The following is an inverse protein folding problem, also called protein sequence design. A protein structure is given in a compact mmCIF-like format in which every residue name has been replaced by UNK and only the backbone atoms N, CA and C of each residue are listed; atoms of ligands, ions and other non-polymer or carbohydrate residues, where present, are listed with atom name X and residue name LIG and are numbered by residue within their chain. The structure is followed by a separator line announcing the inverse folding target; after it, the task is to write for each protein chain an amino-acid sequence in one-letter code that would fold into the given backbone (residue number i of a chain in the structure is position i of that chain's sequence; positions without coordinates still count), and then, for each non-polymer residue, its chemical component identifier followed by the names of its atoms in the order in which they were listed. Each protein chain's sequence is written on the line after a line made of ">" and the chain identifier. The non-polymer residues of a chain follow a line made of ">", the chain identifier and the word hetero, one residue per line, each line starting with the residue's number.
data_IF_916222745692
#
_entry.id   IF_916222745692
#
_cell.length_a   1.000
_cell.length_b   1.000
_cell.length_c   1.000
_cell.angle_alpha   90.00
_cell.angle_beta   90.00
_cell.angle_gamma   90.00
#
_symmetry.space_group_name_H-M   'P 1'
#
loop_
_entity.id
_entity.type
_entity.pdbx_description
1 polymer ?
#
# COMPACT_ATOMS: atom_id res chain seq x y z
N UNK A 1 -8.39 -7.40 -40.85
CA UNK A 1 -8.45 -8.62 -39.88
C UNK A 1 -9.00 -7.90 -38.41
N UNK A 2 -9.94 -8.28 -38.09
CA UNK A 2 -10.72 -7.94 -37.13
C UNK A 2 -9.99 -7.38 -35.80
N UNK A 3 -9.30 -6.59 -35.37
CA UNK A 3 -9.16 -6.33 -33.69
C UNK A 3 -10.26 -6.37 -33.05
N UNK A 4 -10.40 -8.04 -32.53
CA UNK A 4 -10.86 -8.33 -31.36
C UNK A 4 -10.60 -7.68 -29.72
N UNK A 5 -10.94 -6.62 -29.86
CA UNK A 5 -10.81 -5.66 -28.36
C UNK A 5 -11.60 -6.81 -27.44
N UNK A 6 -11.05 -7.42 -27.24
CA UNK A 6 -11.63 -8.13 -25.91
C UNK A 6 -11.54 -7.29 -24.68
N UNK A 7 -12.69 -6.64 -23.77
CA UNK A 7 -13.16 -5.59 -23.22
C UNK A 7 -11.86 -5.87 -21.93
N UNK A 8 -10.70 -5.40 -21.82
CA UNK A 8 -9.70 -5.72 -20.67
C UNK A 8 -10.49 -5.61 -19.39
N UNK A 9 -10.54 -6.65 -18.35
CA UNK A 9 -11.26 -6.07 -17.79
C UNK A 9 -10.44 -6.48 -16.30
N UNK A 10 -11.02 -5.58 -14.78
CA UNK A 10 -10.33 -5.72 -13.79
C UNK A 10 -10.19 -7.15 -13.38
N UNK A 11 -8.76 -7.97 -12.83
CA UNK A 11 -8.71 -8.91 -12.27
C UNK A 11 -9.19 -8.70 -10.60
N UNK A 12 -10.16 -9.63 -9.97
CA UNK A 12 -9.99 -9.73 -8.63
C UNK A 12 -8.88 -9.42 -7.76
N UNK A 13 -7.95 -9.82 -8.13
CA UNK A 13 -6.40 -9.28 -7.63
C UNK A 13 -6.25 -7.78 -7.80
N UNK A 14 -7.09 -7.26 -8.91
CA UNK A 14 -6.66 -5.67 -8.97
C UNK A 14 -7.31 -5.34 -7.83
N UNK A 15 -8.36 -5.79 -8.13
CA UNK A 15 -9.60 -5.16 -6.94
C UNK A 15 -8.97 -5.63 -5.22
N UNK A 16 -8.58 -6.65 -5.09
CA UNK A 16 -8.03 -7.38 -3.49
C UNK A 16 -6.61 -5.87 -3.35
N UNK A 17 -5.65 -5.65 -4.25
CA UNK A 17 -4.66 -4.78 -4.36
C UNK A 17 -5.14 -3.59 -3.81
N UNK A 18 -5.91 -2.78 -4.99
CA UNK A 18 -6.62 -1.69 -4.66
C UNK A 18 -7.61 -1.34 -3.41
N UNK A 19 -8.38 -2.64 -2.75
CA UNK A 19 -8.52 -2.32 -1.36
C UNK A 19 -7.75 -2.48 -0.33
N UNK A 20 -6.94 -3.04 -0.36
CA UNK A 20 -5.32 -3.00 0.38
C UNK A 20 -4.21 -1.94 0.35
N UNK A 21 -4.20 -1.25 -0.81
CA UNK A 21 -3.97 0.04 -0.50
C UNK A 21 -4.81 1.04 0.13
N UNK A 22 -5.91 1.10 -0.39
CA UNK A 22 -7.20 1.92 1.23
C UNK A 22 -6.63 1.79 2.23
N UNK A 23 -6.91 0.54 2.70
CA UNK A 23 -6.84 0.07 4.10
C UNK A 23 -5.29 0.60 4.94
N UNK A 24 -4.37 0.75 4.14
CA UNK A 24 -3.00 1.35 4.45
C UNK A 24 -3.20 2.68 4.94
N UNK A 25 -3.70 3.95 3.60
CA UNK A 25 -4.17 4.93 4.36
C UNK A 25 -5.52 5.54 5.07
N UNK A 26 -6.14 4.24 5.32
CA UNK A 26 -7.20 4.50 6.79
C UNK A 26 -6.14 3.87 8.03
N UNK A 27 -5.85 2.99 8.37
CA UNK A 27 -4.55 2.40 9.01
C UNK A 27 -3.68 3.75 9.62
N UNK A 28 -3.23 4.15 9.08
CA UNK A 28 -2.18 5.24 8.93
C UNK A 28 -2.89 6.45 9.62
N UNK A 29 -3.89 6.76 8.94
CA UNK A 29 -4.97 8.13 9.87
C UNK A 29 -5.52 7.69 11.03
N UNK A 30 -5.58 6.25 11.24
CA UNK A 30 -5.87 5.74 12.96
C UNK A 30 -4.66 5.81 13.27
N UNK A 31 -4.01 5.29 13.16
CA UNK A 31 -2.29 5.50 13.78
C UNK A 31 -1.92 7.13 14.18
N UNK A 32 -2.37 8.26 13.38
CA UNK A 32 -1.50 9.41 13.53
C UNK A 32 -2.58 9.97 14.52
N UNK A 33 -4.24 10.10 13.97
CA UNK A 33 -5.49 10.37 14.76
C UNK A 33 -5.51 9.96 16.01
N UNK A 34 -5.57 8.55 16.15
CA UNK A 34 -6.16 8.03 17.37
C UNK A 34 -5.30 7.58 18.34
N UNK A 35 -4.40 7.21 17.80
CA UNK A 35 -3.58 5.83 18.66
C UNK A 35 -2.57 7.50 19.21
N UNK A 36 -2.20 8.00 18.68
CA UNK A 36 -0.85 8.62 19.00
C UNK A 36 -1.35 10.30 19.78
N UNK A 37 -2.99 10.63 19.23
CA UNK A 37 -3.46 11.82 19.77
C UNK A 37 -4.20 11.42 21.46
N UNK A 38 -5.25 10.48 21.32
CA UNK A 38 -5.89 10.06 22.12
C UNK A 38 -5.32 8.96 23.44
N UNK A 39 -4.67 8.21 22.70
CA UNK A 39 -3.81 7.24 23.99
C UNK A 39 -2.38 7.09 24.39
N UNK A 40 -1.60 8.23 24.10
CA UNK A 40 -0.36 8.72 24.12
C UNK A 40 0.53 7.38 24.12
N UNK A 41 0.34 6.29 24.83
CA UNK A 41 1.66 5.01 24.69
C UNK A 41 0.75 3.49 24.66
N UNK A 42 0.03 3.48 23.98
CA UNK A 42 -0.23 2.03 23.20
C UNK A 42 0.69 1.30 22.39
N UNK A 43 1.79 0.59 23.34
CA UNK A 43 3.01 0.13 22.68
C UNK A 43 2.68 -1.13 21.69
N UNK A 44 1.18 -2.33 22.04
CA UNK A 44 1.29 -2.84 21.41
C UNK A 44 0.28 -2.57 20.27
N UNK A 45 -0.08 -1.87 20.11
CA UNK A 45 -1.48 -1.49 18.69
C UNK A 45 0.21 -1.34 17.69
N UNK A 46 0.77 -0.42 18.95
CA UNK A 46 1.85 0.39 17.56
C UNK A 46 2.91 -0.76 17.07
N UNK A 47 3.20 -1.95 17.52
CA UNK A 47 3.61 -3.14 16.78
C UNK A 47 3.60 -3.66 16.16
N UNK A 48 1.78 -3.93 16.00
CA UNK A 48 1.08 -4.67 15.21
C UNK A 48 0.44 -3.72 13.86
N UNK A 49 0.59 -2.81 13.90
CA UNK A 49 0.69 -1.66 12.54
C UNK A 49 2.04 -1.79 12.00
N UNK A 50 3.27 -1.81 12.74
CA UNK A 50 4.50 -1.78 11.88
C UNK A 50 4.84 -3.38 11.05
N UNK A 51 4.52 -4.34 12.16
CA UNK A 51 4.15 -5.52 10.80
C UNK A 51 3.07 -5.41 10.09
N UNK A 52 2.27 -5.00 10.17
CA UNK A 52 1.24 -5.22 9.02
C UNK A 52 1.90 -3.71 7.86
N UNK A 53 2.41 -2.51 8.02
CA UNK A 53 3.10 -2.37 6.52
C UNK A 53 4.11 -3.41 6.37
N UNK A 54 5.23 -3.72 7.38
CA UNK A 54 6.70 -3.77 6.73
C UNK A 54 6.04 -5.36 5.94
N UNK A 55 4.71 -6.61 6.16
CA UNK A 55 4.56 -7.20 5.35
C UNK A 55 3.70 -6.85 3.95
N UNK A 56 3.12 -6.06 4.41
CA UNK A 56 1.66 -5.96 3.59
C UNK A 56 2.28 -4.84 1.95
N UNK A 57 2.97 -3.95 2.55
CA UNK A 57 3.70 -2.70 1.92
C UNK A 57 4.02 -3.79 0.68
N UNK A 58 5.12 -4.06 1.06
CA UNK A 58 6.16 -4.81 -0.33
C UNK A 58 5.39 -6.37 -0.87
N UNK A 59 4.24 -6.92 0.20
CA UNK A 59 3.36 -7.72 -0.65
C UNK A 59 2.52 -6.86 -2.08
N UNK A 60 2.16 -5.95 -1.78
CA UNK A 60 1.27 -5.41 -2.42
C UNK A 60 2.28 -4.41 -3.77
N UNK A 61 2.95 -4.39 -3.62
CA UNK A 61 3.87 -3.82 -5.10
C UNK A 61 4.23 -5.01 -5.50
N UNK A 62 4.93 -6.34 -5.11
CA UNK A 62 4.60 -7.24 -5.72
C UNK A 62 3.67 -8.13 -6.52
N UNK A 63 2.21 -7.75 -6.11
CA UNK A 63 1.15 -7.78 -6.79
C UNK A 63 0.84 -6.88 -7.57
N UNK A 64 0.75 -5.63 -7.33
CA UNK A 64 0.79 -4.94 -8.12
C UNK A 64 1.52 -4.67 -9.76
N UNK A 65 2.69 -5.16 -9.32
CA UNK A 65 3.67 -4.83 -10.58
C UNK A 65 3.26 -6.23 -11.34
N UNK A 66 3.17 -7.37 -10.76
CA UNK A 66 2.76 -9.01 -11.86
C UNK A 66 1.61 -8.02 -12.55
N UNK A 67 0.43 -7.50 -12.10
CA UNK A 67 -0.50 -7.14 -12.57
C UNK A 67 -0.24 -6.23 -13.92
N UNK A 68 0.68 -5.51 -13.62
CA UNK A 68 1.02 -4.09 -14.79
C UNK A 68 1.53 -4.58 -15.75
N UNK A 69 2.04 -6.11 -15.83
CA UNK A 69 2.64 -7.26 -17.00
C UNK A 69 1.40 -7.74 -17.70
N UNK A 70 -0.02 -7.88 -17.02
CA UNK A 70 -0.78 -9.05 -17.32
C UNK A 70 -1.55 -8.74 -18.86
N UNK A 71 -1.30 -8.78 -20.21
CA UNK A 71 -1.79 -8.39 -21.09
C UNK A 71 -3.13 -8.15 -20.88
N UNK A 72 -3.92 -9.27 -20.47
CA UNK A 72 -5.29 -8.78 -20.70
C UNK A 72 -6.30 -8.12 -19.87
N UNK A 73 -5.66 -7.32 -18.58
CA UNK A 73 -5.91 -6.80 -17.36
C UNK A 73 -5.88 -4.94 -17.58
N UNK A 74 -6.87 -4.50 -17.38
CA UNK A 74 -6.71 -3.26 -17.21
C UNK A 74 -6.34 -2.44 -16.23
N UNK A 75 -5.20 -1.45 -16.51
CA UNK A 75 -3.82 -0.98 -15.49
C UNK A 75 -3.95 -0.46 -14.75
N UNK A 76 -5.09 0.57 -14.73
CA UNK A 76 -5.25 1.69 -14.35
C UNK A 76 -5.19 1.34 -12.28
N UNK A 77 -6.04 0.01 -11.87
CA UNK A 77 -6.36 0.29 -10.76
C UNK A 77 -4.56 -0.36 -9.92
N UNK A 78 -3.66 -1.57 -10.39
CA UNK A 78 -2.85 -1.98 -10.83
C UNK A 78 -1.63 -0.89 -10.49
N UNK A 79 -2.21 0.15 -11.52
CA UNK A 79 -1.17 1.44 -11.51
C UNK A 79 -0.96 2.11 -9.59
N UNK A 80 -2.52 2.68 -9.52
CA UNK A 80 -2.63 3.24 -8.48
C UNK A 80 -2.39 2.73 -7.11
N UNK A 81 -2.13 1.27 -7.10
CA UNK A 81 -2.06 0.19 -5.97
C UNK A 81 -0.78 0.77 -5.56
N UNK A 82 0.28 0.24 -7.06
CA UNK A 82 1.10 0.71 -7.05
C UNK A 82 1.95 1.73 -6.55
N UNK A 83 1.27 3.01 -6.91
CA UNK A 83 1.76 4.55 -6.36
C UNK A 83 1.51 4.42 -5.05
N UNK A 84 0.77 4.53 -4.49
CA UNK A 84 0.13 4.39 -3.18
C UNK A 84 1.36 3.56 -2.18
N UNK A 85 1.66 2.51 -2.70
CA UNK A 85 2.39 1.89 -1.50
C UNK A 85 3.78 1.79 -1.75
N UNK A 86 4.68 2.98 -3.02
CA UNK A 86 5.59 2.93 -2.87
C UNK A 86 5.55 4.69 -2.29
N UNK A 87 4.80 5.47 -2.19
CA UNK A 87 4.10 6.41 -1.19
C UNK A 87 4.56 5.86 0.32
N UNK A 88 3.95 5.11 0.50
CA UNK A 88 3.80 4.69 1.77
C UNK A 88 5.40 3.81 2.01
N UNK A 89 6.25 3.25 1.24
CA UNK A 89 7.62 2.75 1.23
C UNK A 89 8.38 3.90 1.98
N UNK A 90 8.23 5.19 0.70
CA UNK A 90 8.84 6.51 1.41
C UNK A 90 8.49 6.63 2.46
N UNK A 91 7.46 7.35 2.93
CA UNK A 91 7.05 7.39 4.39
C UNK A 91 7.67 6.45 5.51
N UNK A 92 7.66 4.94 5.03
CA UNK A 92 8.15 4.14 6.34
C UNK A 92 9.76 4.38 6.56
N UNK A 93 9.97 4.66 5.07
CA UNK A 93 11.98 5.07 5.03
C UNK A 93 12.41 5.98 6.21
N UNK A 94 11.58 7.41 5.61
CA UNK A 94 12.07 8.50 6.23
C UNK A 94 11.37 8.30 7.81
N UNK A 95 10.28 7.98 7.86
CA UNK A 95 10.69 7.81 9.22
C UNK A 95 11.40 6.82 9.57
N UNK A 96 12.27 5.75 9.69
CA UNK A 96 13.09 4.88 9.92
C UNK A 96 13.99 5.74 10.24
N UNK A 97 14.61 6.35 9.12
CA UNK A 97 15.86 7.51 9.44
C UNK A 97 15.60 8.81 10.39
N UNK A 98 14.74 9.02 10.38
CA UNK A 98 14.35 10.24 11.59
C UNK A 98 14.26 9.40 12.75
N UNK A 99 13.78 8.23 13.21
CA UNK A 99 14.02 7.62 14.59
C UNK A 99 15.71 7.22 14.58
N UNK A 100 16.09 7.08 13.58
CA UNK A 100 17.86 6.75 14.06
C UNK A 100 18.53 7.68 13.94
N UNK A 101 17.99 8.95 14.20
CA UNK A 101 18.61 10.24 14.29
C UNK A 101 19.16 10.66 13.16
N UNK A 102 19.32 10.16 11.75
CA UNK A 102 20.03 10.36 10.68
C UNK A 102 19.40 11.69 10.10
N UNK A 103 18.20 11.97 10.23
CA UNK A 103 17.35 13.47 9.65
C UNK A 103 17.84 14.59 10.83
N UNK A 104 18.78 15.31 10.31
CA UNK A 104 19.35 16.39 11.30
C UNK A 104 19.83 17.52 9.68
#
# INVERSE_FOLDING_TARGET
>A
MGVYWGTKRHSWLSYASFWLSISFFLIFLIEVFVIRTLFNSSDGAMQFIKYFYFIFVPLNIIISVRLLFKKNEKKTLPIFSFIVSLLFTGLIVVLALAATGKVL
#
